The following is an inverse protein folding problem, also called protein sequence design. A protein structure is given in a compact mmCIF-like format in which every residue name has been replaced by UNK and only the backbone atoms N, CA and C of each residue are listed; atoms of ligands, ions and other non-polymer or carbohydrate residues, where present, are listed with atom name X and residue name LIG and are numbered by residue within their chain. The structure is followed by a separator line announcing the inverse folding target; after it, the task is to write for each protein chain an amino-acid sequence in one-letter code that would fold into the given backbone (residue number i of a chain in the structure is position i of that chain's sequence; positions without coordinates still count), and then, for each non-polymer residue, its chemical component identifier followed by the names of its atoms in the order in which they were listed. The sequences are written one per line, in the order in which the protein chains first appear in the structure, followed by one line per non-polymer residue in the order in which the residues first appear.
data_IF_536574750000
#
_entry.id   IF_536574750000
#
_cell.length_a   1.000
_cell.length_b   1.000
_cell.length_c   1.000
_cell.angle_alpha   90.00
_cell.angle_beta   90.00
_cell.angle_gamma   90.00
#
_symmetry.space_group_name_H-M   'P 1'
#
loop_
_entity.id
_entity.type
_entity.pdbx_description
1 polymer ?
#
# COMPACT_ATOMS: atom_id res chain seq x y z
N UNK A 1 -19.05 -0.59 7.64
CA UNK A 1 -18.25 -1.71 7.33
C UNK A 1 -18.87 -2.53 6.59
N UNK A 2 -19.02 -2.96 5.24
CA UNK A 2 -19.49 -4.57 4.92
C UNK A 2 -18.71 -5.57 4.62
N UNK A 3 -18.78 -6.69 4.56
CA UNK A 3 -18.12 -8.22 4.11
C UNK A 3 -18.56 -7.93 2.89
N UNK A 4 -17.41 -8.84 1.79
CA UNK A 4 -18.00 -8.58 0.00
C UNK A 4 -18.23 -10.57 0.20
N UNK A 5 -19.36 -10.40 -0.55
CA UNK A 5 -19.92 -12.05 -0.84
C UNK A 5 -18.83 -12.78 -2.14
N UNK A 6 -19.49 -14.06 -1.82
CA UNK A 6 -18.45 -14.97 -2.76
C UNK A 6 -18.43 -14.56 -4.37
N UNK A 7 -19.74 -13.72 -4.39
CA UNK A 7 -19.86 -13.00 -5.76
C UNK A 7 -19.61 -11.70 -6.16
N UNK A 8 -19.11 -11.23 -4.84
CA UNK A 8 -18.41 -9.93 -5.33
C UNK A 8 -19.76 -8.90 -4.94
N UNK A 9 -20.09 -9.20 -3.84
CA UNK A 9 -21.67 -8.61 -4.35
C UNK A 9 -21.15 -8.10 -2.10
N UNK A 10 -21.85 -6.45 -2.12
CA UNK A 10 -21.99 -6.11 -0.77
C UNK A 10 -23.55 -5.44 -0.35
N UNK A 11 -23.92 -5.45 0.74
CA UNK A 11 -25.17 -4.74 1.77
C UNK A 11 -24.35 -3.00 1.30
N UNK A 12 -25.31 -2.19 0.59
CA UNK A 12 -25.16 -0.81 0.98
C UNK A 12 -25.42 -0.68 2.27
N UNK A 13 -24.87 0.68 2.92
CA UNK A 13 -25.45 1.09 4.04
C UNK A 13 -26.53 1.78 3.93
N UNK A 14 -27.48 1.94 4.46
CA UNK A 14 -28.90 2.95 4.50
C UNK A 14 -28.45 4.57 4.53
N UNK A 15 -27.53 4.56 5.20
CA UNK A 15 -26.78 5.86 5.38
C UNK A 15 -26.38 6.43 3.81
N UNK A 16 -25.28 5.78 3.41
CA UNK A 16 -25.07 5.69 1.68
C UNK A 16 -25.73 5.57 0.70
N UNK A 17 -27.24 4.29 1.17
CA UNK A 17 -28.07 4.95 -0.07
C UNK A 17 -29.15 6.31 -0.09
N UNK A 18 -29.21 6.60 1.44
CA UNK A 18 -30.01 8.08 1.62
C UNK A 18 -29.01 9.01 0.64
N UNK A 19 -27.72 8.57 0.99
CA UNK A 19 -27.03 10.25 0.46
C UNK A 19 -26.84 10.59 -0.71
N UNK A 20 -26.80 8.77 -1.95
CA UNK A 20 -26.64 9.40 -3.24
C UNK A 20 -28.09 9.36 -3.80
N UNK A 21 -28.99 9.19 -3.07
CA UNK A 21 -30.57 9.07 -3.41
C UNK A 21 -31.20 8.26 -4.78
N UNK A 22 -30.69 6.68 -4.43
CA UNK A 22 -30.80 5.87 -4.96
C UNK A 22 -31.92 4.69 -4.42
N UNK A 23 -33.05 4.01 -5.19
CA UNK A 23 -33.56 2.97 -5.06
C UNK A 23 -32.86 1.75 -5.46
N UNK A 24 -33.67 0.80 -5.59
CA UNK A 24 -33.81 -0.50 -5.72
C UNK A 24 -34.12 -0.40 -7.26
N UNK A 25 -33.24 -1.39 -7.98
CA UNK A 25 -33.63 -0.85 -9.38
C UNK A 25 -32.55 -0.01 -10.20
N UNK A 26 -32.21 1.25 -9.40
CA UNK A 26 -31.13 2.10 -10.13
C UNK A 26 -29.51 1.87 -10.36
N UNK A 27 -29.11 2.28 -10.81
CA UNK A 27 -27.20 2.27 -11.49
C UNK A 27 -26.62 3.16 -10.60
N UNK A 28 -25.77 2.38 -9.95
CA UNK A 28 -24.61 3.10 -9.19
C UNK A 28 -23.29 3.13 -9.92
N UNK A 29 -23.10 4.01 -10.26
CA UNK A 29 -21.49 4.14 -10.75
C UNK A 29 -20.23 4.08 -9.93
N UNK A 30 -19.14 3.32 -10.55
CA UNK A 30 -18.55 3.34 -9.64
C UNK A 30 -17.55 4.36 -10.52
N UNK A 31 -16.42 5.06 -10.04
CA UNK A 31 -15.15 5.81 -10.53
C UNK A 31 -13.90 5.48 -9.84
N UNK A 32 -12.99 4.76 -10.24
CA UNK A 32 -11.74 4.16 -9.39
C UNK A 32 -10.41 5.08 -9.55
N UNK A 33 -10.29 5.49 -8.22
CA UNK A 33 -9.05 6.18 -8.00
C UNK A 33 -8.31 4.88 -7.34
N UNK A 34 -6.87 4.94 -8.72
CA UNK A 34 -5.93 3.81 -8.32
C UNK A 34 -5.44 4.41 -7.67
N UNK A 35 -5.04 5.17 -6.95
CA UNK A 35 -3.65 5.80 -6.40
C UNK A 35 -4.22 5.88 -5.00
N UNK A 36 -5.43 6.04 -4.87
CA UNK A 36 -5.66 5.98 -3.29
C UNK A 36 -6.21 4.57 -3.10
N UNK A 37 -6.32 3.66 -3.92
CA UNK A 37 -7.34 2.45 -3.92
C UNK A 37 -8.99 2.51 -3.43
N UNK A 38 -9.12 3.47 -3.88
CA UNK A 38 -10.77 3.99 -3.35
C UNK A 38 -11.46 4.02 -4.50
N UNK A 39 -12.96 3.96 -4.54
CA UNK A 39 -13.90 3.95 -5.16
C UNK A 39 -15.05 4.67 -5.20
N UNK A 40 -15.18 6.06 -5.80
CA UNK A 40 -16.37 7.05 -5.64
C UNK A 40 -17.18 6.37 -5.87
N UNK A 41 -18.50 6.63 -5.51
CA UNK A 41 -19.67 5.76 -5.85
C UNK A 41 -20.61 7.11 -6.76
N UNK A 42 -21.36 6.90 -7.43
CA UNK A 42 -22.31 8.20 -7.86
C UNK A 42 -23.47 7.63 -8.23
N UNK A 43 -24.62 8.12 -8.45
CA UNK A 43 -26.30 7.85 -9.16
C UNK A 43 -26.18 8.56 -10.19
N UNK A 44 -25.09 9.45 -10.73
CA UNK A 44 -25.24 9.81 -12.19
C UNK A 44 -23.97 9.52 -12.87
N UNK A 45 -24.00 9.07 -14.10
CA UNK A 45 -22.54 8.97 -15.58
C UNK A 45 -22.51 10.28 -15.34
N UNK A 46 -21.01 10.26 -14.81
CA UNK A 46 -19.71 10.80 -14.80
C UNK A 46 -18.91 11.33 -16.50
N UNK A 47 -19.52 10.29 -17.16
CA UNK A 47 -18.83 9.70 -18.64
C UNK A 47 -17.46 10.09 -18.43
N UNK A 48 -16.78 9.11 -17.45
CA UNK A 48 -15.34 9.09 -17.23
C UNK A 48 -14.53 7.55 -17.95
N UNK A 49 -13.75 7.22 -18.48
CA UNK A 49 -12.72 6.14 -18.96
C UNK A 49 -12.79 5.59 -18.11
N UNK A 50 -13.05 5.18 -16.46
CA UNK A 50 -13.03 4.88 -15.52
C UNK A 50 -14.00 4.44 -15.00
N UNK A 51 -15.57 4.56 -15.58
CA UNK A 51 -16.27 4.17 -14.92
C UNK A 51 -16.83 3.17 -15.22
N UNK A 52 -17.27 2.24 -14.43
CA UNK A 52 -17.98 1.09 -14.26
C UNK A 52 -19.45 1.20 -13.61
N UNK A 53 -20.52 0.64 -13.72
CA UNK A 53 -21.57 0.61 -13.35
C UNK A 53 -22.11 -0.57 -12.70
N UNK A 54 -22.85 -1.48 -11.94
CA UNK A 54 -23.48 -1.90 -11.26
C UNK A 54 -25.20 -1.52 -10.94
N UNK A 55 -26.40 -2.28 -11.07
CA UNK A 55 -27.80 -2.32 -10.72
C UNK A 55 -27.80 -2.51 -9.07
N UNK A 56 -28.34 -1.78 -8.43
CA UNK A 56 -29.26 -1.99 -6.62
C UNK A 56 -30.13 -2.85 -6.82
N UNK A 57 -30.20 -3.68 -6.51
CA UNK A 57 -30.72 -4.81 -6.15
C UNK A 57 -31.07 -5.20 -4.55
N UNK A 58 -32.33 -5.26 -3.86
CA UNK A 58 -31.85 -5.65 -2.86
C UNK A 58 -31.27 -5.23 -1.64
N UNK A 59 -31.11 -3.58 -1.81
CA UNK A 59 -29.95 -3.31 -1.00
C UNK A 59 -28.56 -3.86 -1.54
N UNK A 60 -28.51 -4.30 -2.17
CA UNK A 60 -27.12 -5.17 -2.57
C UNK A 60 -26.71 -4.69 -3.64
N UNK A 61 -25.16 -4.41 -3.97
CA UNK A 61 -24.19 -4.09 -5.40
C UNK A 61 -23.48 -5.19 -5.52
N UNK A 62 -22.92 -5.36 -6.77
CA UNK A 62 -21.81 -6.57 -7.10
C UNK A 62 -20.87 -5.06 -7.86
N UNK A 63 -19.81 -5.64 -7.05
CA UNK A 63 -18.63 -4.50 -7.79
C UNK A 63 -17.86 -5.25 -8.84
N UNK A 64 -17.82 -3.98 -9.91
CA UNK A 64 -17.70 -5.06 -11.18
C UNK A 64 -15.69 -5.36 -11.23
N UNK A 65 -16.18 -6.45 -11.85
CA UNK A 65 -14.94 -7.35 -11.91
C UNK A 65 -13.34 -6.20 -11.71
N UNK A 66 -13.30 -5.89 -12.91
CA UNK A 66 -12.16 -4.81 -13.20
C UNK A 66 -12.16 -4.06 -11.96
N UNK A 67 -12.77 -4.01 -11.30
CA UNK A 67 -12.81 -2.71 -10.00
C UNK A 67 -11.82 -3.66 -8.68
N UNK A 68 -12.77 -5.04 -8.69
CA UNK A 68 -12.21 -6.34 -7.46
C UNK A 68 -10.42 -6.68 -7.79
N UNK A 69 -10.62 -6.53 -9.66
CA UNK A 69 -9.16 -6.77 -9.64
C UNK A 69 -8.12 -5.52 -9.20
N UNK A 70 -8.49 -4.30 -9.43
CA UNK A 70 -7.56 -3.65 -9.45
C UNK A 70 -7.56 -3.44 -7.47
N UNK A 71 -8.05 -3.44 -7.34
CA UNK A 71 -8.58 -3.51 -5.51
C UNK A 71 -7.98 -4.19 -4.42
N UNK A 72 -8.00 -5.44 -5.88
CA UNK A 72 -7.65 -7.12 -5.28
C UNK A 72 -8.57 -7.08 -4.12
N UNK A 73 -9.55 -7.30 -4.37
CA UNK A 73 -10.82 -7.55 -3.07
C UNK A 73 -11.17 -8.82 -3.81
N UNK A 74 -11.22 -9.74 -2.32
CA UNK A 74 -11.66 -11.13 -3.16
C UNK A 74 -12.92 -11.18 -1.80
N UNK A 75 -13.68 -12.63 -1.51
CA UNK A 75 -14.39 -12.98 -1.04
C UNK A 75 -13.79 -12.62 0.58
N UNK A 76 -14.92 -12.44 1.51
CA UNK A 76 -14.98 -12.23 3.17
C UNK A 76 -14.22 -10.97 3.22
N UNK A 77 -13.17 -10.43 2.30
CA UNK A 77 -12.79 -8.81 2.44
C UNK A 77 -14.16 -7.84 3.27
N UNK A 78 -13.30 -7.11 4.43
CA UNK A 78 -14.39 -5.94 4.25
C UNK A 78 -14.24 -4.66 3.85
N UNK A 79 -15.07 -3.70 3.40
CA UNK A 79 -14.97 -2.87 3.19
C UNK A 79 -15.56 -1.59 4.03
N UNK A 80 -14.52 -0.28 3.87
CA UNK A 80 -15.43 0.66 4.46
C UNK A 80 -15.90 1.95 3.77
N UNK A 81 -16.89 2.25 3.75
CA UNK A 81 -17.16 3.60 3.44
C UNK A 81 -16.50 5.02 4.13
N UNK A 82 -16.72 5.49 3.63
CA UNK A 82 -15.93 7.25 3.93
C UNK A 82 -16.42 8.21 2.85
N UNK A 83 -15.97 9.42 3.15
CA UNK A 83 -16.79 10.65 2.28
C UNK A 83 -15.13 11.57 2.09
N UNK A 84 -15.01 12.10 1.11
CA UNK A 84 -13.98 13.50 1.30
C UNK A 84 -14.31 14.59 1.65
N UNK A 85 -13.17 15.51 2.07
CA UNK A 85 -13.28 16.03 3.14
C UNK A 85 -14.20 17.34 3.10
N UNK A 86 -14.70 17.64 1.54
CA UNK A 86 -16.14 18.38 1.59
C UNK A 86 -17.35 17.58 1.89
N UNK A 87 -17.71 16.42 2.04
CA UNK A 87 -18.82 15.30 2.22
C UNK A 87 -19.35 15.83 1.40
N UNK A 88 -18.89 15.81 -0.05
CA UNK A 88 -19.79 15.78 -1.29
C UNK A 88 -19.47 14.67 -2.26
N UNK A 89 -19.38 13.75 -1.87
CA UNK A 89 -18.88 12.79 -2.60
C UNK A 89 -18.95 11.47 -0.99
N UNK A 90 -19.00 9.94 -1.67
CA UNK A 90 -19.09 8.79 -1.26
C UNK A 90 -17.83 8.06 -1.35
N UNK A 91 -17.11 7.23 -0.78
CA UNK A 91 -16.04 6.20 -1.66
C UNK A 91 -16.35 5.02 -0.88
N UNK A 92 -15.60 4.03 -1.36
CA UNK A 92 -15.51 2.79 -0.35
C UNK A 92 -14.16 2.58 -0.95
N UNK A 93 -13.34 1.85 0.38
CA UNK A 93 -12.31 1.31 -0.24
C UNK A 93 -11.72 -0.56 0.80
N UNK A 94 -11.12 -0.78 0.28
CA UNK A 94 -10.81 -2.34 1.08
C UNK A 94 -10.17 -2.25 2.28
N UNK A 95 -10.92 -2.44 3.48
CA UNK A 95 -10.09 -2.36 4.85
C UNK A 95 -9.01 -3.69 4.97
N UNK A 96 -7.98 -2.41 5.01
CA UNK A 96 -6.81 -3.45 5.01
C UNK A 96 -5.99 -3.45 6.64
N UNK A 97 -5.32 -4.55 7.13
CA UNK A 97 -4.37 -4.81 8.13
C UNK A 97 -3.98 -3.26 8.67
N UNK A 98 -3.62 -2.98 9.81
CA UNK A 98 -3.10 -1.75 10.15
C UNK A 98 -1.77 -2.54 11.26
N UNK A 99 -0.44 -2.01 11.14
CA UNK A 99 0.68 -2.49 12.06
C UNK A 99 1.19 -0.92 13.03
N UNK A 100 1.47 -1.29 13.96
CA UNK A 100 1.95 0.23 14.60
C UNK A 100 3.38 0.67 14.04
N UNK A 101 3.44 1.99 13.23
CA UNK A 101 4.31 2.50 12.52
C UNK A 101 5.75 2.68 13.19
N UNK A 102 6.66 2.03 12.35
CA UNK A 102 7.82 1.34 12.89
C UNK A 102 8.79 2.78 12.88
N UNK A 103 9.33 3.46 12.22
CA UNK A 103 9.45 4.83 11.70
C UNK A 103 9.46 5.58 13.25
N UNK A 104 8.17 5.64 13.69
CA UNK A 104 8.02 6.73 14.94
C UNK A 104 7.37 5.91 15.97
N UNK A 105 7.82 4.47 16.44
CA UNK A 105 6.81 3.71 17.54
C UNK A 105 5.63 3.70 17.39
N UNK A 106 4.76 4.26 16.49
CA UNK A 106 3.33 4.43 17.09
C UNK A 106 2.71 5.73 17.72
N UNK A 107 4.02 6.52 18.00
CA UNK A 107 3.88 7.78 18.94
C UNK A 107 3.32 9.08 17.95
N UNK A 108 3.42 8.87 16.98
CA UNK A 108 3.51 9.95 15.65
C UNK A 108 5.24 10.75 15.86
N UNK A 109 5.44 11.65 15.45
CA UNK A 109 6.65 12.44 15.75
C UNK A 109 6.37 13.94 16.21
N UNK A 110 6.78 14.27 17.56
CA UNK A 110 6.57 15.89 17.86
C UNK A 110 6.95 17.13 17.44
N UNK A 111 8.19 17.23 16.61
CA UNK A 111 8.69 18.03 16.19
C UNK A 111 8.60 18.07 14.70
N UNK A 112 8.83 17.08 14.22
CA UNK A 112 8.09 16.34 12.45
C UNK A 112 7.46 15.40 12.13
N UNK A 113 6.38 15.71 11.11
CA UNK A 113 4.98 14.48 10.82
C UNK A 113 5.42 13.71 10.31
N UNK A 114 6.19 12.20 10.94
CA UNK A 114 6.32 10.94 10.55
C UNK A 114 5.30 11.13 9.04
N UNK A 115 6.41 11.40 7.95
CA UNK A 115 5.49 10.58 6.47
C UNK A 115 5.08 9.59 6.05
N UNK A 116 5.82 8.86 6.72
CA UNK A 116 4.76 7.10 6.91
C UNK A 116 4.10 7.14 7.48
N UNK A 117 3.78 7.21 8.44
CA UNK A 117 2.29 7.30 9.17
C UNK A 117 0.95 8.23 8.79
N UNK A 118 1.65 9.56 8.78
CA UNK A 118 1.07 10.83 8.46
C UNK A 118 0.63 11.11 10.17
N UNK A 119 1.29 10.65 11.04
CA UNK A 119 1.28 10.84 12.60
C UNK A 119 0.29 10.31 13.16
N UNK A 120 -0.62 9.18 12.29
CA UNK A 120 -1.58 8.77 13.07
C UNK A 120 -1.22 7.48 13.53
N UNK A 121 0.29 7.54 13.88
CA UNK A 121 0.92 6.05 14.96
C UNK A 121 0.62 4.41 14.08
N UNK A 122 -0.25 4.67 13.12
CA UNK A 122 -0.29 3.14 12.23
C UNK A 122 -0.10 3.47 11.07
N UNK A 123 0.29 2.03 10.18
CA UNK A 123 0.38 2.22 8.95
C UNK A 123 -0.63 1.36 8.48
N UNK A 124 -1.01 1.40 7.22
CA UNK A 124 -2.09 0.30 6.53
C UNK A 124 -1.14 -0.92 5.83
N UNK A 125 -1.52 -2.37 5.90
CA UNK A 125 -0.26 -3.18 5.18
C UNK A 125 -0.95 -3.32 4.12
N UNK A 126 0.11 -2.67 2.76
CA UNK A 126 -0.30 -2.43 1.64
C UNK A 126 0.61 -2.83 0.72
N UNK A 127 0.53 -3.24 -0.52
CA UNK A 127 1.27 -3.36 -1.42
C UNK A 127 2.61 -2.56 -1.55
N UNK A 128 4.01 -2.65 -1.44
CA UNK A 128 4.87 -2.11 -1.58
C UNK A 128 4.92 -1.13 -2.44
N UNK A 129 4.53 -1.11 -3.70
CA UNK A 129 4.39 0.21 -4.73
C UNK A 129 3.12 1.03 -4.82
N UNK A 130 2.42 0.11 -4.44
CA UNK A 130 1.08 1.01 -4.00
C UNK A 130 1.04 2.30 -2.99
N UNK A 131 1.86 1.76 -1.79
CA UNK A 131 2.70 2.87 -0.43
C UNK A 131 3.34 3.92 -1.25
N UNK A 132 4.63 3.44 -2.27
CA UNK A 132 5.61 4.30 -2.81
C UNK A 132 4.91 5.24 -3.71
N UNK A 133 4.33 4.74 -4.19
CA UNK A 133 3.14 5.77 -5.45
C UNK A 133 2.74 6.92 -4.55
N UNK A 134 1.97 6.22 -3.38
CA UNK A 134 1.16 7.88 -2.51
C UNK A 134 2.35 8.71 -1.93
N UNK A 135 3.23 8.24 -1.47
CA UNK A 135 4.61 8.93 -0.63
C UNK A 135 5.35 9.72 -1.63
N UNK A 136 5.62 8.98 -2.99
CA UNK A 136 5.76 9.85 -4.03
C UNK A 136 5.24 10.93 -4.41
N UNK A 137 3.21 11.24 -4.46
CA UNK A 137 2.74 12.09 -4.35
C UNK A 137 2.53 12.94 -3.43
N UNK A 138 2.52 12.54 -2.24
CA UNK A 138 2.22 13.55 -1.18
C UNK A 138 3.65 14.31 -0.23
N UNK A 139 4.64 13.70 -0.33
CA UNK A 139 6.03 13.55 0.00
C UNK A 139 6.28 15.39 0.27
N UNK A 140 6.07 15.79 -1.19
CA UNK A 140 5.93 17.15 -1.60
C UNK A 140 5.13 18.13 -0.15
N UNK A 141 4.16 17.94 0.25
CA UNK A 141 3.16 18.30 1.00
C UNK A 141 4.12 18.49 2.61
N UNK A 142 4.93 17.34 2.87
CA UNK A 142 5.60 17.83 3.63
C UNK A 142 7.08 18.23 3.24
N UNK A 143 7.45 18.65 2.73
CA UNK A 143 9.25 19.11 2.16
C UNK A 143 9.62 18.02 1.98
N UNK A 144 8.78 17.09 1.92
CA UNK A 144 10.17 15.51 1.48
C UNK A 144 10.22 15.08 -0.21
N UNK A 145 11.38 15.01 -0.51
CA UNK A 145 10.92 14.63 -1.86
C UNK A 145 11.90 13.05 -1.88
N UNK A 146 10.76 12.18 -1.89
CA UNK A 146 11.24 10.16 -2.54
C UNK A 146 11.76 10.44 -3.96
N UNK A 147 13.11 10.01 -4.44
CA UNK A 147 13.44 9.53 -5.48
C UNK A 147 13.31 7.78 -5.67
N UNK A 148 13.04 7.28 -6.83
CA UNK A 148 12.97 5.99 -6.85
C UNK A 148 14.24 6.26 -8.25
N UNK A 149 15.48 4.70 -8.46
CA UNK A 149 16.32 4.95 -9.07
C UNK A 149 16.41 3.57 -9.27
N UNK A 150 16.81 2.87 -10.65
CA UNK A 150 16.88 1.56 -10.25
C UNK A 150 18.90 1.57 -9.90
N UNK A 151 19.15 0.56 -9.63
CA UNK A 151 20.25 0.42 -9.10
C UNK A 151 20.82 -1.60 -9.62
N UNK A 152 21.88 -1.70 -10.21
CA UNK A 152 22.18 -2.38 -11.43
C UNK A 152 23.49 -3.08 -10.39
N UNK A 153 23.56 -4.12 -10.22
CA UNK A 153 24.19 -4.67 -9.15
C UNK A 153 25.35 -6.03 -10.13
N UNK A 154 24.81 -6.38 -11.07
CA UNK A 154 25.11 -7.39 -12.11
C UNK A 154 24.63 -7.38 -13.30
N UNK A 155 24.54 -8.10 -14.34
CA UNK A 155 24.36 -7.81 -15.65
C UNK A 155 22.77 -8.31 -15.78
N UNK A 156 22.33 -9.03 -14.55
CA UNK A 156 20.58 -9.62 -14.70
C UNK A 156 20.03 -9.14 -13.56
N UNK A 157 20.32 -8.52 -12.69
CA UNK A 157 19.66 -7.97 -11.13
C UNK A 157 19.72 -6.65 -10.89
N UNK A 158 18.88 -6.14 -11.08
CA UNK A 158 18.30 -4.32 -10.95
C UNK A 158 17.61 -4.01 -9.57
N UNK A 159 17.99 -3.48 -8.70
CA UNK A 159 16.96 -3.30 -7.68
C UNK A 159 16.65 -2.16 -7.42
N UNK A 160 15.37 -1.75 -7.11
CA UNK A 160 14.92 -0.49 -7.19
C UNK A 160 15.48 0.20 -5.78
N UNK A 161 15.84 1.38 -5.85
CA UNK A 161 16.70 1.94 -5.05
C UNK A 161 15.64 3.48 -4.83
N UNK A 162 15.29 3.31 -3.43
CA UNK A 162 14.55 4.70 -3.08
C UNK A 162 15.96 5.43 -2.05
N UNK A 163 15.51 6.77 -2.28
CA UNK A 163 16.74 7.90 -1.58
C UNK A 163 15.34 8.93 -1.29
N UNK A 164 15.44 9.94 0.15
CA UNK A 164 14.84 10.20 0.78
C UNK A 164 15.67 11.69 0.66
N UNK A 165 15.53 12.67 0.49
CA UNK A 165 15.71 14.32 1.29
C UNK A 165 14.70 15.12 1.35
N UNK A 166 15.26 15.87 2.66
CA UNK A 166 14.58 16.80 2.78
C UNK A 166 14.98 18.09 3.45
N UNK A 167 14.77 19.47 2.93
CA UNK A 167 15.20 20.49 4.37
C UNK A 167 14.97 20.62 5.85
N UNK A 168 13.28 19.92 6.09
CA UNK A 168 13.06 20.11 7.23
C UNK A 168 12.76 18.60 8.13
N UNK A 169 14.04 18.24 8.05
CA UNK A 169 14.04 16.88 8.84
C UNK A 169 15.31 16.63 9.54
N UNK A 170 15.81 16.27 9.91
CA UNK A 170 17.14 15.80 10.36
C UNK A 170 17.45 14.20 9.92
N UNK A 171 18.71 14.10 9.12
CA UNK A 171 19.44 13.26 8.20
C UNK A 171 18.55 11.64 8.75
N UNK A 172 18.63 11.79 10.58
CA UNK A 172 18.49 10.35 10.84
C UNK A 172 17.35 10.10 10.98
N UNK A 173 16.50 10.83 10.63
CA UNK A 173 14.82 10.69 10.37
C UNK A 173 14.91 10.11 9.05
N UNK A 174 15.08 11.37 8.03
CA UNK A 174 15.16 11.01 6.90
C UNK A 174 15.78 9.47 6.36
N UNK A 175 16.63 9.04 6.94
CA UNK A 175 17.26 7.78 6.83
C UNK A 175 16.44 6.73 7.01
N UNK A 176 16.06 6.61 8.19
CA UNK A 176 14.62 5.85 8.94
C UNK A 176 13.19 5.82 8.22
N UNK A 177 12.85 6.71 7.01
CA UNK A 177 12.28 7.07 6.06
C UNK A 177 12.84 6.51 4.73
N UNK A 178 14.12 6.45 4.82
CA UNK A 178 14.36 5.67 3.14
C UNK A 178 14.36 3.92 3.56
N UNK A 179 15.24 3.90 4.63
CA UNK A 179 15.18 2.51 5.16
C UNK A 179 14.03 1.60 5.53
N UNK A 180 12.59 2.65 5.73
CA UNK A 180 11.46 1.84 5.93
C UNK A 180 10.77 1.48 4.53
N UNK A 181 11.21 1.81 3.57
CA UNK A 181 10.67 1.73 2.27
C UNK A 181 11.79 0.89 1.72
N UNK A 182 13.13 0.71 1.84
CA UNK A 182 13.89 0.04 0.92
C UNK A 182 14.07 -1.24 1.68
N UNK A 183 13.44 -1.41 2.88
CA UNK A 183 13.50 -2.45 3.25
C UNK A 183 11.89 -3.64 2.81
N UNK A 184 10.87 -3.01 2.72
CA UNK A 184 9.75 -3.11 2.09
C UNK A 184 10.13 -3.74 0.30
N UNK A 185 10.88 -2.86 -0.34
CA UNK A 185 11.68 -3.15 -1.71
C UNK A 185 12.00 -4.65 -1.56
N UNK A 186 13.08 -4.48 -0.90
CA UNK A 186 13.80 -5.49 -0.68
C UNK A 186 13.12 -6.86 0.13
N UNK A 187 12.19 -7.32 0.77
CA UNK A 187 11.47 -8.01 0.98
C UNK A 187 10.33 -8.40 -0.08
N UNK A 188 9.94 -7.41 -0.90
CA UNK A 188 8.97 -7.77 -2.41
C UNK A 188 10.20 -8.53 -3.39
N UNK A 189 11.08 -7.94 -3.40
CA UNK A 189 11.77 -8.29 -4.30
C UNK A 189 13.00 -9.81 -4.30
N UNK A 190 12.77 -10.05 -2.72
CA UNK A 190 13.98 -11.02 -2.25
C UNK A 190 13.10 -12.06 -1.26
N UNK A 191 11.82 -13.02 -2.28
CA UNK A 191 10.79 -13.74 -1.31
C UNK A 191 11.47 -14.84 -0.52
N UNK A 192 10.67 -15.57 -0.21
CA UNK A 192 11.03 -16.27 1.10
C UNK A 192 10.79 -17.78 0.01
N UNK A 193 10.11 -18.27 -0.35
CA UNK A 193 10.06 -19.46 -1.53
C UNK A 193 10.91 -19.90 -2.39
N UNK A 194 10.65 -21.06 -3.09
CA UNK A 194 11.75 -21.39 -3.86
C UNK A 194 11.11 -21.28 -5.49
N UNK A 195 9.58 -21.11 -5.40
CA UNK A 195 8.16 -21.52 -6.55
C UNK A 195 8.90 -19.49 -7.28
N UNK A 196 9.43 -19.43 -7.16
CA UNK A 196 9.76 -17.98 -8.45
C UNK A 196 11.40 -17.90 -9.00
N UNK A 197 12.38 -18.74 -9.37
CA UNK A 197 13.58 -18.22 -9.77
C UNK A 197 14.08 -16.96 -10.07
N UNK A 198 12.78 -15.80 -10.55
CA UNK A 198 13.54 -15.04 -11.13
C UNK A 198 13.75 -14.03 -9.56
N UNK A 199 13.42 -14.19 -8.61
CA UNK A 199 13.77 -13.51 -7.76
C UNK A 199 14.63 -14.11 -6.66
N UNK A 200 15.50 -13.10 -5.50
CA UNK A 200 16.79 -13.62 -5.18
C UNK A 200 16.32 -14.16 -3.36
N UNK A 201 16.70 -15.37 -3.41
CA UNK A 201 16.68 -16.37 -2.33
C UNK A 201 18.06 -15.88 -1.33
N UNK A 202 19.06 -16.56 -1.70
CA UNK A 202 20.33 -17.03 -1.22
C UNK A 202 21.19 -15.87 -2.07
N UNK A 203 21.15 -14.51 -1.93
CA UNK A 203 22.44 -13.97 -1.99
C UNK A 203 23.77 -14.19 -1.93
N UNK A 204 24.96 -14.45 -2.99
CA UNK A 204 26.25 -14.43 -2.35
C UNK A 204 26.79 -13.41 -1.20
N UNK A 205 27.87 -13.51 -0.62
CA UNK A 205 28.48 -12.51 0.16
C UNK A 205 28.45 -11.34 -0.57
N UNK A 206 28.94 -11.18 -1.72
CA UNK A 206 29.13 -9.95 -2.25
C UNK A 206 27.69 -9.10 -2.38
N UNK A 207 27.06 -10.23 -2.91
CA UNK A 207 25.30 -9.22 -3.44
C UNK A 207 24.71 -8.97 -2.20
N UNK A 208 24.30 -9.61 -1.26
CA UNK A 208 24.10 -9.68 0.26
C UNK A 208 24.92 -8.08 0.39
N UNK A 209 26.46 -7.83 0.96
CA UNK A 209 26.98 -6.33 0.70
C UNK A 209 26.46 -5.28 0.08
N UNK A 210 26.05 -5.80 -1.24
CA UNK A 210 25.76 -4.85 -2.47
C UNK A 210 24.02 -4.43 -2.27
N UNK A 211 23.27 -5.51 -1.42
CA UNK A 211 21.60 -4.97 -0.74
C UNK A 211 22.07 -4.46 0.35
N UNK A 212 22.90 -4.76 1.34
CA UNK A 212 22.91 -3.84 2.46
C UNK A 212 23.77 -2.79 2.52
N UNK A 213 24.20 -2.33 1.23
CA UNK A 213 24.59 -0.84 1.07
C UNK A 213 23.62 -0.10 0.04
N UNK A 214 22.04 -0.51 -0.06
CA UNK A 214 20.67 0.03 -0.50
C UNK A 214 20.26 1.08 1.35
N UNK A 215 20.86 0.41 2.47
CA UNK A 215 20.33 1.07 3.68
C UNK A 215 21.08 1.71 4.29
N UNK A 216 20.73 2.50 4.92
CA UNK A 216 21.87 3.84 5.83
C UNK A 216 21.59 3.21 7.05
N UNK A 217 20.76 2.74 7.95
CA UNK A 217 21.26 2.37 9.53
C UNK A 217 21.37 0.89 9.60
N UNK A 218 22.10 1.01 10.29
CA UNK A 218 22.90 -0.12 11.03
C UNK A 218 21.23 -1.37 11.26
N UNK A 219 20.19 -0.92 12.03
CA UNK A 219 19.51 -1.59 12.59
C UNK A 219 18.29 -2.28 11.26
N UNK A 220 18.28 -1.59 10.36
CA UNK A 220 18.08 -1.86 8.91
C UNK A 220 18.79 -3.05 8.46
N UNK A 221 20.31 -3.09 7.81
CA UNK A 221 21.02 -3.47 7.84
C UNK A 221 21.24 -5.32 8.82
N UNK A 222 20.98 -5.29 9.98
CA UNK A 222 20.97 -6.32 10.58
C UNK A 222 19.78 -7.16 10.30
N UNK A 223 18.99 -6.50 10.39
CA UNK A 223 17.93 -6.91 9.74
C UNK A 223 17.70 -7.71 8.61
N UNK A 224 18.38 -7.35 8.04
CA UNK A 224 18.47 -7.74 6.30
C UNK A 224 19.09 -8.82 6.31
N UNK A 225 20.29 -8.81 6.64
CA UNK A 225 21.51 -9.73 7.18
C UNK A 225 20.77 -10.99 7.88
N UNK A 226 20.33 -10.59 8.48
CA UNK A 226 19.31 -11.57 9.34
C UNK A 226 18.47 -12.31 8.85
N UNK A 227 17.90 -11.58 7.68
CA UNK A 227 16.38 -12.44 7.24
C UNK A 227 17.06 -13.85 5.88
N UNK A 228 18.63 -13.02 4.94
CA UNK A 228 19.10 -14.07 4.05
C UNK A 228 20.42 -14.73 4.93
N UNK A 229 20.60 -14.87 6.12
CA UNK A 229 21.76 -15.80 6.80
C UNK A 229 20.93 -16.93 7.87
N UNK A 230 20.06 -16.14 8.28
CA UNK A 230 19.03 -17.07 9.58
C UNK A 230 17.42 -17.04 9.31
N UNK A 231 16.88 -16.45 9.12
CA UNK A 231 14.88 -16.47 8.98
C UNK A 231 14.80 -16.87 7.36
N UNK A 232 15.47 -16.63 6.45
CA UNK A 232 15.12 -17.50 5.13
C UNK A 232 15.92 -18.06 4.95
N UNK A 233 17.03 -18.92 5.26
CA UNK A 233 17.84 -20.08 4.62
C UNK A 233 17.20 -21.18 5.18
N UNK A 234 17.01 -21.87 4.47
CA UNK A 234 16.39 -23.04 4.75
C UNK A 234 17.02 -24.12 5.06
N UNK A 235 18.09 -23.94 4.95
CA UNK A 235 19.37 -24.95 5.23
C UNK A 235 19.31 -24.89 7.09
N UNK A 236 18.55 -23.95 7.70
CA UNK A 236 19.17 -23.28 9.04
C UNK A 236 17.82 -23.72 10.21
N UNK A 237 16.88 -24.96 9.54
CA UNK A 237 15.71 -25.26 10.03
C UNK A 237 15.88 -26.39 10.94
N UNK A 238 16.99 -27.21 11.48
CA UNK A 238 17.29 -28.46 12.48
C UNK A 238 18.59 -27.96 12.63
N UNK A 239 18.60 -26.95 14.05
CA UNK A 239 19.58 -26.94 14.63
C UNK A 239 19.26 -26.46 15.89
#
# INVERSE_FOLDING_TARGET
MTKITSKGQFWLPVEIKEFLDVSDGDFIYFVLDKINKSVWLSNVNRGTTNNESSRLSRNQITIPLKIRNELRVTADDTIIFDYDDSKENVYFKKKLDTLTCPVCNGKGSKEHTCIVCRDKGVVEKEFVMDEIAKVLRIGRKYGVAFVLSSTEFNEDIVFPKISVRGKSYPQELLDKFEDYYQLKIIEDFAPKSISNPDKLMNPTDVQLDEILSLLRTKEAKDTVFSWFRYERNVFNKDE
#
